data_IF_219728496019
#
_entry.id   IF_219728496019
#
_cell.length_a   1.000
_cell.length_b   1.000
_cell.length_c   1.000
_cell.angle_alpha   90.00
_cell.angle_beta   90.00
_cell.angle_gamma   90.00
#
_symmetry.space_group_name_H-M   'P 1'
#
loop_
_entity.id
_entity.type
_entity.pdbx_description
1 polymer ?
#
# COMPACT_ATOMS: atom_id res chain seq x y z
N UNK A 1 -7.88 13.93 12.34
CA UNK A 1 -7.40 13.66 11.01
C UNK A 1 -7.77 15.19 10.25
N UNK A 2 -6.87 15.93 9.42
CA UNK A 2 -6.93 16.65 8.58
C UNK A 2 -7.31 16.44 7.20
N UNK A 3 -7.99 16.62 6.23
CA UNK A 3 -8.57 16.32 5.19
C UNK A 3 -7.60 16.30 4.36
N UNK A 4 -6.84 15.40 3.67
CA UNK A 4 -5.63 15.55 2.38
C UNK A 4 -4.42 15.33 3.34
N UNK A 5 -4.01 15.22 4.57
CA UNK A 5 -3.17 15.03 5.69
C UNK A 5 -2.97 13.77 5.72
N UNK A 6 -1.57 13.43 5.22
CA UNK A 6 -0.47 11.74 5.50
C UNK A 6 -0.79 11.07 7.05
N UNK A 7 -1.12 10.52 7.93
CA UNK A 7 -1.23 9.81 8.91
C UNK A 7 0.40 9.78 9.53
N UNK A 8 0.93 9.63 10.58
CA UNK A 8 2.26 8.98 11.32
C UNK A 8 1.66 7.71 10.72
N UNK A 9 3.34 7.19 10.62
CA UNK A 9 3.08 5.64 9.92
C UNK A 9 3.03 4.82 11.10
N UNK A 10 2.19 3.26 10.98
CA UNK A 10 1.88 2.30 11.94
C UNK A 10 2.31 1.09 11.16
N UNK A 11 2.69 0.02 12.29
CA UNK A 11 3.11 -1.40 12.12
C UNK A 11 1.35 -2.07 11.31
N UNK A 12 1.64 -2.77 10.30
CA UNK A 12 0.78 -3.27 9.10
C UNK A 12 -0.14 -4.06 10.13
N UNK A 13 -1.27 -4.29 10.13
CA UNK A 13 -2.51 -5.11 10.47
C UNK A 13 -2.84 -6.18 9.58
N UNK A 14 -3.50 -7.26 10.06
CA UNK A 14 -4.13 -8.26 9.06
C UNK A 14 -4.62 -7.72 8.45
N UNK A 15 -5.49 -6.54 8.47
CA UNK A 15 -6.52 -5.99 7.19
C UNK A 15 -5.46 -5.18 6.27
N UNK A 16 -4.50 -4.95 6.69
CA UNK A 16 -3.71 -4.35 5.87
C UNK A 16 -3.15 -5.04 4.79
N UNK A 17 -2.70 -6.00 5.32
CA UNK A 17 -2.01 -7.62 4.52
C UNK A 17 -2.86 -7.86 3.95
N UNK A 18 -4.29 -7.91 4.35
CA UNK A 18 -5.67 -8.36 3.28
C UNK A 18 -5.58 -7.63 1.88
N UNK A 19 -5.63 -6.13 2.13
CA UNK A 19 -5.90 -5.11 1.20
C UNK A 19 -4.31 -4.79 0.05
N UNK A 20 -3.07 -5.61 0.94
CA UNK A 20 -2.14 -5.65 0.07
C UNK A 20 -2.14 -7.06 -0.96
N UNK A 21 -2.39 -8.44 -0.37
CA UNK A 21 -2.98 -9.30 -0.95
C UNK A 21 -4.03 -8.98 -2.19
N UNK A 22 -4.90 -8.40 -1.89
CA UNK A 22 -5.86 -8.20 -2.95
C UNK A 22 -5.57 -7.20 -4.38
N UNK A 23 -4.62 -6.07 -3.72
CA UNK A 23 -3.96 -5.69 -4.67
C UNK A 23 -2.94 -6.59 -5.87
N UNK A 24 -2.31 -7.52 -4.99
CA UNK A 24 -1.15 -7.89 -5.72
C UNK A 24 -1.04 -8.00 -6.92
N UNK A 25 -1.96 -8.78 -7.38
CA UNK A 25 -2.20 -9.03 -9.13
C UNK A 25 -1.89 -7.75 -9.73
N UNK A 26 -2.71 -6.53 -9.33
CA UNK A 26 -2.77 -5.92 -10.19
C UNK A 26 -1.19 -4.76 -10.09
N UNK A 27 -0.86 -5.41 -9.21
CA UNK A 27 1.11 -4.58 -8.94
C UNK A 27 1.77 -5.53 -10.06
N UNK A 28 1.51 -6.79 -9.75
CA UNK A 28 2.32 -8.36 -10.59
C UNK A 28 2.46 -8.10 -12.39
N UNK A 29 1.05 -7.25 -12.13
CA UNK A 29 0.93 -6.95 -13.98
C UNK A 29 1.82 -5.76 -14.35
N UNK A 30 1.38 -4.77 -13.03
CA UNK A 30 2.23 -3.47 -13.46
C UNK A 30 3.98 -3.65 -13.36
N UNK A 31 4.50 -4.77 -12.97
CA UNK A 31 5.39 -4.66 -13.00
C UNK A 31 6.23 -5.63 -13.69
N UNK A 32 5.62 -6.56 -13.99
CA UNK A 32 5.89 -7.82 -15.04
C UNK A 32 7.07 -8.88 -14.43
N UNK A 33 6.76 -8.76 -12.82
CA UNK A 33 7.29 -9.46 -11.91
C UNK A 33 6.43 -10.33 -10.80
N UNK A 34 6.44 -11.25 -10.41
CA UNK A 34 5.86 -12.18 -9.43
C UNK A 34 6.51 -11.99 -7.77
N UNK A 35 5.79 -11.54 -7.24
CA UNK A 35 6.50 -11.30 -5.33
C UNK A 35 6.11 -12.54 -4.26
N UNK A 36 7.10 -13.78 -4.66
CA UNK A 36 7.02 -14.79 -3.49
C UNK A 36 6.63 -14.80 -1.92
N UNK A 37 7.26 -13.43 -1.63
CA UNK A 37 7.76 -12.51 -0.25
C UNK A 37 6.69 -11.53 -0.76
N UNK A 38 5.90 -11.76 0.13
CA UNK A 38 4.74 -10.15 0.32
C UNK A 38 4.13 -10.22 1.26
N UNK A 39 4.70 -9.41 2.44
CA UNK A 39 4.56 -8.82 3.93
C UNK A 39 4.87 -7.74 4.14
N UNK A 40 3.34 -6.89 4.34
CA UNK A 40 3.00 -5.63 4.64
C UNK A 40 3.96 -5.12 5.85
N UNK A 41 4.46 -4.09 5.99
CA UNK A 41 5.58 -3.62 7.51
C UNK A 41 4.73 -3.21 8.19
N UNK A 42 4.68 -1.79 7.38
CA UNK A 42 3.92 -0.31 8.17
C UNK A 42 2.98 0.20 6.67
N UNK A 43 2.59 1.23 7.56
CA UNK A 43 1.17 2.09 6.68
C UNK A 43 1.30 3.29 7.25
N UNK A 44 0.31 4.24 6.61
CA UNK A 44 -0.09 5.51 6.56
C UNK A 44 -1.36 5.49 5.92
N UNK A 45 -2.36 6.21 6.60
CA UNK A 45 -3.32 6.71 5.82
C UNK A 45 -3.35 8.10 5.35
N UNK A 46 -4.46 8.30 3.92
CA UNK A 46 -4.59 9.93 3.55
C UNK A 46 -6.64 9.95 3.23
N UNK A 47 -7.18 10.79 3.75
CA UNK A 47 -8.31 10.55 3.73
C UNK A 47 -8.13 11.55 2.51
N UNK A 48 -9.21 11.13 1.53
CA UNK A 48 -9.97 12.06 0.98
C UNK A 48 -11.22 11.35 0.39
N UNK A 49 -12.10 11.63 -1.32
CA UNK A 49 -13.30 10.78 -1.07
C UNK A 49 -13.32 9.25 -1.41
N UNK A 50 -13.00 8.85 -0.17
CA UNK A 50 -12.38 7.49 -0.04
C UNK A 50 -11.25 7.42 0.87
N UNK A 51 -10.41 6.35 0.52
CA UNK A 51 -8.97 6.47 1.80
C UNK A 51 -8.03 6.11 0.71
N UNK A 52 -6.97 6.62 0.85
CA UNK A 52 -5.49 6.26 0.42
C UNK A 52 -4.65 5.45 1.31
N UNK A 53 -4.25 3.88 1.07
CA UNK A 53 -3.52 3.35 2.24
C UNK A 53 -2.22 3.41 1.00
N UNK A 54 -1.26 3.81 1.73
CA UNK A 54 0.47 3.63 1.55
C UNK A 54 0.92 2.43 2.14
N UNK A 55 1.64 1.84 2.06
CA UNK A 55 2.34 0.08 2.33
C UNK A 55 3.38 -0.25 2.16
N UNK A 56 4.02 -0.44 3.37
CA UNK A 56 5.16 -0.83 2.72
C UNK A 56 5.34 -1.86 2.86
N UNK A 57 5.82 -2.65 1.70
CA UNK A 57 5.65 -4.45 1.40
C UNK A 57 7.27 -4.94 1.59
N UNK A 58 7.31 -5.44 2.32
CA UNK A 58 9.05 -6.35 2.15
C UNK A 58 8.46 -7.72 0.73
N UNK A 59 9.66 -7.51 -0.07
CA UNK A 59 9.45 -9.09 -1.19
C UNK A 59 10.17 -9.72 -1.20
N UNK A 60 11.55 -9.66 -0.67
CA UNK A 60 12.62 -10.58 -0.10
C UNK A 60 13.71 -9.82 0.97
N UNK A 61 15.13 -10.49 1.14
CA UNK A 61 15.85 -9.63 1.75
C UNK A 61 16.21 -8.65 1.48
N UNK A 62 16.00 -7.64 2.28
CA UNK A 62 16.39 -6.52 2.19
C UNK A 62 15.24 -5.47 1.04
N UNK A 63 14.75 -6.59 0.38
CA UNK A 63 13.97 -5.70 -0.69
C UNK A 63 12.57 -5.02 -0.32
N UNK A 64 12.18 -4.10 -0.54
CA UNK A 64 10.89 -3.55 -0.17
C UNK A 64 10.47 -2.87 -1.58
N UNK A 65 9.03 -2.61 -1.10
CA UNK A 65 8.25 -1.62 -2.29
C UNK A 65 7.16 -0.71 -1.48
N UNK A 66 6.57 -0.10 -1.82
CA UNK A 66 5.64 1.43 -1.53
C UNK A 66 5.18 1.48 -2.44
N UNK A 67 3.31 0.83 -1.99
CA UNK A 67 1.92 0.93 -2.97
C UNK A 67 1.32 1.86 -2.63
N UNK A 68 0.41 2.26 -3.26
CA UNK A 68 -0.82 3.55 -2.60
C UNK A 68 -2.15 2.53 -3.54
N UNK A 69 -3.34 2.17 -3.01
CA UNK A 69 -4.10 1.42 -2.32
C UNK A 69 -5.25 2.79 -2.32
N UNK A 70 -5.90 2.75 -2.91
CA UNK A 70 -7.55 3.55 -2.94
C UNK A 70 -8.70 2.97 -2.47
N UNK A 71 -9.08 2.84 -1.46
CA UNK A 71 -10.56 2.27 -1.40
C UNK A 71 -11.87 3.14 -1.40
N UNK A 72 -12.38 2.83 -2.48
CA UNK A 72 -13.37 3.85 -2.30
C UNK A 72 -14.40 4.01 -1.30
N UNK A 73 -15.69 4.96 -1.46
CA UNK A 73 -16.19 5.02 -0.46
C UNK A 73 -17.38 3.97 -0.02
N UNK A 74 -17.71 3.97 1.02
CA UNK A 74 -18.91 2.40 1.32
C UNK A 74 -20.31 2.36 -0.18
N UNK A 75 -20.85 3.23 -0.29
CA UNK A 75 -21.71 3.95 -1.18
C UNK A 75 -21.32 3.51 -2.49
N UNK A 76 -19.83 3.20 -2.49
CA UNK A 76 -19.40 3.13 -4.11
C UNK A 76 -18.71 1.80 -4.25
N UNK A 77 -19.13 0.81 -4.60
CA UNK A 77 -18.54 -0.66 -5.03
C UNK A 77 -17.65 -1.28 -4.26
N UNK A 78 -17.24 -0.84 -3.29
CA UNK A 78 -16.24 -1.79 -2.49
C UNK A 78 -14.87 -1.71 -2.98
N UNK A 79 -14.26 -0.98 -3.90
CA UNK A 79 -13.21 -1.17 -4.60
C UNK A 79 -12.19 -0.83 -4.56
N UNK A 80 -11.15 -2.05 -4.37
CA UNK A 80 -9.18 -1.62 -3.72
C UNK A 80 -8.91 -1.62 -5.15
N UNK A 81 -8.36 -0.52 -4.94
CA UNK A 81 -7.26 -0.07 -6.87
C UNK A 81 -6.24 0.20 -6.51
N UNK A 82 -4.69 -0.76 -7.18
CA UNK A 82 -3.22 0.37 -6.86
C UNK A 82 -3.36 1.25 -7.65
N UNK A 83 -3.55 2.45 -7.20
CA UNK A 83 -3.01 3.52 -7.52
C UNK A 83 -1.63 4.13 -8.16
N UNK A 84 -0.86 3.96 -7.24
CA UNK A 84 0.87 3.89 -7.36
C UNK A 84 1.52 2.51 -7.02
N UNK A 85 2.37 3.01 -7.23
CA UNK A 85 3.98 1.79 -6.46
C UNK A 85 4.78 2.76 -6.60
N UNK A 86 6.07 2.22 -5.84
CA UNK A 86 7.92 2.54 -5.76
C UNK A 86 8.52 1.07 -5.34
N UNK A 87 8.93 0.66 -6.69
CA UNK A 87 9.90 -0.49 -6.14
C UNK A 87 11.41 0.02 -5.89
N UNK A 88 12.28 -0.75 -5.97
CA UNK A 88 13.34 -0.68 -5.19
C UNK A 88 13.95 -0.01 -4.01
N UNK A 89 12.63 0.16 -3.26
CA UNK A 89 12.88 0.18 -1.73
C UNK A 89 13.81 -0.65 -0.46
N UNK A 90 14.22 0.10 0.07
CA UNK A 90 14.71 -0.62 1.60
C UNK A 90 14.41 -0.53 2.82
N UNK A 91 14.45 -0.88 3.89
CA UNK A 91 13.72 -1.04 5.34
C UNK A 91 14.00 0.79 5.87
N UNK A 92 14.84 1.22 5.42
CA UNK A 92 15.05 2.24 6.13
C UNK A 92 14.14 3.46 5.08
N UNK A 93 13.78 3.51 4.37
CA UNK A 93 13.10 4.43 3.10
C UNK A 93 11.87 4.67 4.35
N UNK A 94 11.56 6.46 4.21
CA UNK A 94 10.58 6.63 5.16
C UNK A 94 9.33 6.49 3.58
N UNK A 95 8.46 5.53 4.32
CA UNK A 95 6.56 6.32 3.79
C UNK A 95 6.06 7.47 3.66
N UNK A 96 6.24 7.72 2.47
CA UNK A 96 5.77 9.14 2.31
C UNK A 96 5.03 9.04 0.90
N UNK A 97 3.88 10.52 0.84
CA UNK A 97 3.07 10.59 0.25
C UNK A 97 3.54 10.90 -1.64
N UNK A 98 2.99 9.99 -2.49
CA UNK A 98 3.62 9.87 -3.66
C UNK A 98 2.37 10.00 -5.12
#
# INVERSE_FOLDING_TARGET
MIPGGLTEAKPATPEIQEIANMVKPQLEEKTNETYEEFTAIEYKTQVVAGINYYIKIQTGDNRYIHIKVFKSLPQQSHSLILTGYQVDKTKDDELAGF
#
